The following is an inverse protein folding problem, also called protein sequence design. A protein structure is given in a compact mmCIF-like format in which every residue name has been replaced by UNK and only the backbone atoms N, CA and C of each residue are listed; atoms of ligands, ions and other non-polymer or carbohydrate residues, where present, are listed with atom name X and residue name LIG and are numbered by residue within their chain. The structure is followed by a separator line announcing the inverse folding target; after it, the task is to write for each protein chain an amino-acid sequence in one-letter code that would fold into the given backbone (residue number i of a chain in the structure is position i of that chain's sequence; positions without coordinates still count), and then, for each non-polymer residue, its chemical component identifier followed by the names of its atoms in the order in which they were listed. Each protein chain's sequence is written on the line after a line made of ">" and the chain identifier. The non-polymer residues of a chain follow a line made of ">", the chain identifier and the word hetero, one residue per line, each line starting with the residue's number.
data_IF_467858870952
#
_entry.id   IF_467858870952
#
_cell.length_a   1.000
_cell.length_b   1.000
_cell.length_c   1.000
_cell.angle_alpha   90.00
_cell.angle_beta   90.00
_cell.angle_gamma   90.00
#
_symmetry.space_group_name_H-M   'P 1'
#
loop_
_entity.id
_entity.type
_entity.pdbx_description
1 polymer ?
#
# COMPACT_ATOMS: atom_id res chain seq x y z
N UNK A 1 8.87 -25.77 -38.45
CA UNK A 1 7.66 -26.45 -37.70
C UNK A 1 7.97 -26.23 -36.52
N UNK A 2 7.43 -24.74 -36.31
CA UNK A 2 8.00 -25.09 -34.42
C UNK A 2 7.06 -25.89 -33.68
N UNK A 3 7.27 -26.88 -32.90
CA UNK A 3 6.99 -27.81 -32.14
C UNK A 3 6.05 -26.43 -31.26
N UNK A 4 4.64 -27.05 -30.84
CA UNK A 4 4.10 -26.00 -29.34
C UNK A 4 4.55 -26.37 -28.66
N UNK A 5 4.75 -25.69 -27.87
CA UNK A 5 5.04 -25.68 -25.89
C UNK A 5 3.78 -26.32 -25.86
N UNK A 6 4.23 -27.23 -24.63
CA UNK A 6 3.12 -28.14 -23.82
C UNK A 6 3.40 -27.42 -22.75
N UNK A 7 2.18 -28.07 -21.87
CA UNK A 7 2.40 -27.19 -20.09
C UNK A 7 3.52 -28.33 -19.49
N UNK A 8 3.17 -29.80 -19.82
CA UNK A 8 4.10 -30.37 -19.23
C UNK A 8 6.10 -30.11 -19.37
N UNK A 9 5.73 -29.19 -20.59
CA UNK A 9 7.32 -28.51 -21.09
C UNK A 9 7.96 -27.96 -20.30
N UNK A 10 6.33 -26.76 -20.01
CA UNK A 10 6.57 -25.78 -18.55
C UNK A 10 7.03 -26.00 -17.44
N UNK A 11 6.37 -27.12 -16.92
CA UNK A 11 6.51 -27.37 -15.93
C UNK A 11 7.86 -28.52 -15.66
N UNK A 12 8.58 -28.64 -17.03
CA UNK A 12 10.16 -29.24 -16.44
C UNK A 12 11.23 -28.42 -16.93
N UNK A 13 11.06 -26.88 -16.81
CA UNK A 13 11.77 -25.42 -16.98
C UNK A 13 12.21 -25.60 -15.71
N UNK A 14 13.98 -25.08 -15.96
CA UNK A 14 14.92 -25.64 -14.47
C UNK A 14 14.84 -23.73 -14.03
N UNK A 15 13.22 -23.43 -13.58
CA UNK A 15 13.10 -21.93 -13.52
C UNK A 15 13.56 -21.37 -12.11
N UNK A 16 13.91 -22.81 -11.07
CA UNK A 16 14.86 -21.85 -9.97
C UNK A 16 16.22 -21.84 -10.16
N UNK A 17 16.57 -22.68 -11.32
CA UNK A 17 18.46 -22.43 -10.95
C UNK A 17 18.57 -21.11 -12.07
N UNK A 18 17.96 -21.24 -13.47
CA UNK A 18 18.06 -19.99 -13.77
C UNK A 18 18.00 -18.61 -13.58
N UNK A 19 17.45 -18.50 -12.20
CA UNK A 19 17.24 -17.30 -11.79
C UNK A 19 18.51 -16.49 -10.74
N UNK A 20 19.32 -17.39 -10.50
CA UNK A 20 20.76 -17.20 -9.92
C UNK A 20 21.94 -17.23 -10.88
N UNK A 21 21.63 -17.45 -12.23
CA UNK A 21 22.74 -17.02 -13.59
C UNK A 21 22.39 -15.72 -14.13
N UNK A 22 20.77 -15.34 -13.88
CA UNK A 22 20.45 -14.07 -14.80
C UNK A 22 20.43 -13.23 -13.54
N UNK A 23 20.36 -13.38 -12.32
CA UNK A 23 20.75 -12.42 -11.49
C UNK A 23 22.03 -12.03 -10.98
N UNK A 24 23.05 -12.84 -11.93
CA UNK A 24 24.67 -12.91 -12.30
C UNK A 24 24.84 -11.86 -13.47
N UNK A 25 24.11 -12.72 -14.46
CA UNK A 25 24.39 -11.83 -15.44
C UNK A 25 23.96 -10.16 -15.94
N UNK A 26 23.03 -9.49 -15.30
CA UNK A 26 22.26 -8.74 -14.89
C UNK A 26 23.56 -7.80 -14.43
N UNK A 27 23.83 -8.55 -13.22
CA UNK A 27 24.32 -7.54 -11.97
C UNK A 27 26.08 -7.77 -12.85
N UNK A 28 26.55 -8.74 -13.59
CA UNK A 28 28.19 -8.36 -14.44
C UNK A 28 27.97 -7.52 -15.73
N UNK A 29 26.37 -7.19 -16.41
CA UNK A 29 26.64 -6.18 -17.23
C UNK A 29 27.35 -4.77 -16.94
N UNK A 30 28.38 -4.43 -17.42
CA UNK A 30 29.28 -3.48 -17.15
C UNK A 30 28.28 -2.17 -17.38
N UNK A 31 28.67 -0.82 -16.59
CA UNK A 31 28.00 0.28 -17.03
C UNK A 31 28.34 0.13 -18.65
N UNK A 32 27.06 0.11 -19.76
CA UNK A 32 26.73 1.14 -20.91
C UNK A 32 27.90 2.12 -20.69
N UNK A 33 29.06 1.84 -21.31
CA UNK A 33 29.52 3.78 -21.78
C UNK A 33 29.01 4.39 -23.10
N UNK A 34 27.93 5.56 -22.08
CA UNK A 34 27.34 5.87 -22.62
C UNK A 34 28.23 6.81 -23.93
N UNK A 35 28.76 6.65 -25.25
CA UNK A 35 29.42 6.89 -26.32
C UNK A 35 29.37 8.84 -26.29
N UNK A 36 29.92 9.57 -25.58
CA UNK A 36 29.60 10.99 -25.85
C UNK A 36 29.45 10.95 -27.54
N UNK A 37 28.16 11.72 -27.80
CA UNK A 37 27.95 12.12 -29.41
C UNK A 37 29.44 13.04 -29.46
N UNK A 38 30.33 13.11 -30.15
CA UNK A 38 31.65 13.79 -31.32
C UNK A 38 30.99 15.47 -31.07
N UNK A 39 31.52 16.27 -30.78
CA UNK A 39 31.31 17.78 -31.12
C UNK A 39 31.07 18.20 -32.48
N UNK A 40 30.03 18.62 -32.78
CA UNK A 40 30.20 19.21 -34.10
C UNK A 40 30.33 20.75 -33.91
N UNK A 41 31.36 20.76 -34.66
CA UNK A 41 32.01 22.23 -34.12
C UNK A 41 31.87 23.39 -35.34
N UNK A 42 31.31 24.62 -34.78
CA UNK A 42 31.19 25.70 -35.46
C UNK A 42 31.05 26.91 -34.14
N UNK A 43 32.05 27.72 -33.89
CA UNK A 43 31.99 29.42 -33.83
C UNK A 43 31.32 29.59 -32.35
N UNK A 44 32.62 29.82 -31.52
CA UNK A 44 32.66 31.27 -30.46
C UNK A 44 31.50 32.14 -30.10
N UNK A 45 31.20 31.85 -29.09
CA UNK A 45 31.32 33.43 -28.54
C UNK A 45 30.80 33.07 -26.84
N UNK A 46 32.21 32.75 -26.03
CA UNK A 46 32.12 33.02 -24.03
C UNK A 46 31.24 34.09 -23.70
N UNK A 47 30.58 33.96 -22.46
CA UNK A 47 30.86 33.53 -21.09
C UNK A 47 29.55 33.28 -20.27
N UNK A 48 29.51 32.49 -19.06
CA UNK A 48 29.28 31.39 -18.02
C UNK A 48 28.59 31.20 -17.36
N UNK A 49 27.66 30.81 -16.93
CA UNK A 49 26.55 30.84 -15.67
C UNK A 49 26.62 29.42 -15.60
N UNK A 50 26.71 29.09 -13.73
CA UNK A 50 27.19 28.26 -13.20
C UNK A 50 25.66 27.56 -12.35
N UNK A 51 25.34 26.50 -11.82
CA UNK A 51 24.41 25.63 -11.08
C UNK A 51 23.52 24.57 -11.41
N UNK A 52 23.52 23.00 -11.43
CA UNK A 52 22.86 22.68 -10.25
C UNK A 52 21.87 21.87 -10.68
N UNK A 53 21.67 20.74 -10.13
CA UNK A 53 22.11 19.58 -9.50
C UNK A 53 21.94 18.43 -9.61
N UNK A 54 22.62 17.00 -9.70
CA UNK A 54 21.79 15.77 -9.78
C UNK A 54 21.17 15.64 -8.94
N UNK A 55 20.05 15.13 -8.80
CA UNK A 55 19.64 14.69 -7.16
C UNK A 55 19.06 13.50 -8.10
N UNK A 56 19.37 11.83 -7.65
CA UNK A 56 18.89 10.81 -8.02
C UNK A 56 18.88 10.34 -6.57
N UNK A 57 17.32 10.01 -6.49
CA UNK A 57 16.71 9.04 -5.68
C UNK A 57 16.59 7.65 -6.20
N UNK A 58 17.24 6.42 -6.13
CA UNK A 58 17.04 5.77 -6.02
C UNK A 58 16.68 4.73 -4.94
N UNK A 59 15.12 4.41 -4.70
CA UNK A 59 14.37 3.51 -4.01
C UNK A 59 14.78 2.31 -4.43
N UNK A 60 15.73 1.31 -4.63
CA UNK A 60 15.15 -0.35 -4.82
C UNK A 60 15.93 -0.99 -3.17
N UNK A 61 15.25 -0.94 -2.57
CA UNK A 61 15.41 -2.04 -1.17
C UNK A 61 15.03 -3.47 -2.02
N UNK A 62 16.22 -4.18 -3.12
CA UNK A 62 15.66 -5.44 -3.42
C UNK A 62 17.59 -6.37 -2.57
N UNK A 63 16.64 -7.03 -1.77
CA UNK A 63 16.93 -8.59 -1.16
C UNK A 63 17.72 -9.30 -1.52
N UNK A 64 19.62 -9.14 -1.33
CA UNK A 64 20.40 -9.95 -1.01
C UNK A 64 20.87 -11.00 0.06
N UNK A 65 20.12 -12.43 0.17
CA UNK A 65 20.02 -13.31 0.80
C UNK A 65 21.43 -14.12 0.77
N UNK A 66 22.72 -13.78 1.52
CA UNK A 66 23.58 -14.53 1.60
C UNK A 66 23.07 -15.22 2.42
N UNK A 67 23.35 -16.97 2.17
CA UNK A 67 23.89 -18.52 3.69
C UNK A 67 24.68 -17.82 4.80
N UNK A 68 24.17 -18.18 6.03
CA UNK A 68 25.34 -18.88 7.01
C UNK A 68 24.67 -20.00 7.66
N UNK A 69 25.47 -21.33 7.73
CA UNK A 69 24.94 -22.22 8.66
C UNK A 69 25.02 -21.81 9.79
N UNK A 70 23.84 -23.08 10.22
CA UNK A 70 23.59 -23.07 11.92
C UNK A 70 24.07 -24.13 12.86
N UNK A 71 25.00 -24.05 13.61
CA UNK A 71 25.08 -24.84 14.48
C UNK A 71 24.24 -25.54 15.51
N UNK A 72 23.35 -26.46 15.54
CA UNK A 72 22.63 -26.66 16.78
C UNK A 72 22.76 -26.55 17.82
N UNK A 73 22.73 -25.79 18.89
CA UNK A 73 22.81 -25.86 20.12
C UNK A 73 21.41 -25.59 20.76
N UNK A 74 20.50 -26.69 21.20
CA UNK A 74 18.93 -26.14 21.72
C UNK A 74 19.93 -25.36 22.91
N UNK A 75 19.12 -24.22 22.91
CA UNK A 75 19.09 -23.51 24.66
C UNK A 75 17.70 -24.00 25.27
N UNK A 76 17.89 -24.29 26.26
CA UNK A 76 16.56 -25.00 27.51
C UNK A 76 15.46 -23.71 27.65
N UNK A 77 14.16 -23.65 27.60
CA UNK A 77 12.91 -22.80 27.56
C UNK A 77 13.44 -22.18 28.75
N UNK A 78 13.21 -20.27 28.94
CA UNK A 78 13.58 -19.66 29.77
C UNK A 78 11.90 -19.61 29.85
N UNK A 79 11.95 -19.62 32.22
CA UNK A 79 10.90 -19.36 32.67
C UNK A 79 9.96 -18.11 31.80
N UNK A 80 8.71 -17.96 31.51
CA UNK A 80 8.14 -16.68 31.03
C UNK A 80 7.82 -16.24 32.34
N UNK A 81 8.34 -14.74 32.56
CA UNK A 81 7.55 -13.83 33.90
C UNK A 81 6.41 -13.36 33.24
N UNK A 82 5.26 -13.33 34.17
CA UNK A 82 4.15 -12.71 33.84
C UNK A 82 4.05 -11.18 33.35
N UNK A 83 4.58 -10.53 32.26
CA UNK A 83 4.11 -9.66 31.66
C UNK A 83 2.88 -8.12 31.98
N UNK A 84 3.13 -7.10 31.54
CA UNK A 84 2.24 -6.26 31.87
C UNK A 84 0.81 -6.91 31.12
N UNK A 85 -0.62 -6.75 32.13
CA UNK A 85 -1.81 -7.83 31.63
C UNK A 85 -2.03 -6.77 30.18
N UNK A 86 -3.05 -8.07 30.23
CA UNK A 86 -3.59 -7.59 28.47
C UNK A 86 -4.56 -7.08 28.75
N UNK A 87 -4.81 -5.76 28.34
CA UNK A 87 -5.72 -5.32 28.17
C UNK A 87 -7.04 -5.69 27.13
N UNK A 88 -8.46 -5.37 27.14
CA UNK A 88 -9.24 -5.66 26.58
C UNK A 88 -8.90 -4.96 25.37
N UNK A 89 -8.42 -6.04 24.03
CA UNK A 89 -7.56 -5.14 22.70
C UNK A 89 -7.53 -6.28 21.59
N UNK A 90 -7.54 -6.31 20.20
CA UNK A 90 -7.33 -7.21 19.36
C UNK A 90 -6.05 -6.32 18.47
N UNK A 91 -5.93 -5.43 19.20
CA UNK A 91 -4.26 -4.42 18.47
C UNK A 91 -3.41 -3.96 19.29
N UNK A 92 -2.15 -4.13 18.78
CA UNK A 92 -0.76 -4.08 19.39
C UNK A 92 -0.52 -2.54 19.17
N UNK A 93 0.32 -1.85 20.56
CA UNK A 93 0.92 -0.46 19.76
C UNK A 93 2.34 -0.94 21.08
N UNK A 94 3.37 -0.10 20.09
CA UNK A 94 4.75 -0.23 20.76
C UNK A 94 4.66 1.16 22.13
N UNK A 95 5.13 1.10 22.99
CA UNK A 95 5.19 2.13 24.06
C UNK A 95 6.94 2.15 24.38
N UNK A 96 7.57 1.87 23.74
CA UNK A 96 8.83 1.81 24.21
C UNK A 96 9.51 3.12 23.84
N UNK A 97 10.46 4.40 24.48
CA UNK A 97 10.61 5.17 24.16
C UNK A 97 11.89 5.49 23.24
N UNK A 98 12.12 6.56 22.13
CA UNK A 98 12.75 6.28 21.23
C UNK A 98 12.50 6.00 19.83
N UNK A 99 10.90 5.42 20.03
CA UNK A 99 10.21 4.56 18.75
C UNK A 99 8.97 6.14 18.55
N UNK A 100 9.02 6.05 16.63
CA UNK A 100 7.80 6.70 16.09
C UNK A 100 7.07 5.94 15.28
N UNK A 101 5.64 6.29 15.05
CA UNK A 101 4.58 5.58 13.70
C UNK A 101 5.32 6.32 12.68
N UNK A 102 5.84 5.40 11.55
CA UNK A 102 5.87 5.99 10.26
C UNK A 102 5.13 6.11 9.16
N UNK A 103 4.24 4.81 9.52
CA UNK A 103 3.07 4.41 8.38
C UNK A 103 1.89 3.87 9.25
N UNK A 104 0.88 4.25 9.28
CA UNK A 104 -0.61 3.43 9.55
C UNK A 104 -1.44 3.15 8.88
N UNK A 105 -2.04 1.74 8.42
CA UNK A 105 -3.21 1.79 7.87
C UNK A 105 -4.06 1.12 9.15
N UNK A 106 -5.64 0.97 9.00
CA UNK A 106 -6.91 0.05 9.39
C UNK A 106 -7.63 0.38 9.31
N UNK A 107 -8.31 -1.12 8.36
CA UNK A 107 -9.09 -1.69 7.52
C UNK A 107 -9.77 -2.71 8.47
N UNK A 108 -11.39 -2.27 9.21
CA UNK A 108 -12.04 -3.36 9.97
C UNK A 108 -12.25 -4.92 9.04
N UNK A 109 -11.59 -5.09 8.09
CA UNK A 109 -12.12 -5.98 7.23
C UNK A 109 -10.82 -6.89 7.30
N UNK A 110 -10.02 -6.39 6.51
CA UNK A 110 -8.77 -7.07 5.91
C UNK A 110 -7.79 -6.58 6.73
N UNK A 111 -7.82 -5.85 7.82
CA UNK A 111 -6.70 -5.72 9.06
C UNK A 111 -6.09 -4.34 8.51
N UNK A 112 -5.00 -4.28 9.12
CA UNK A 112 -4.16 -3.28 8.90
C UNK A 112 -2.50 -3.11 9.61
N UNK A 113 -1.89 -2.59 9.59
CA UNK A 113 -0.35 -2.08 9.97
C UNK A 113 -0.33 -0.92 10.78
N UNK A 114 1.19 -1.30 11.50
CA UNK A 114 2.03 -0.02 11.51
C UNK A 114 3.69 -0.71 11.79
N UNK A 115 3.82 0.62 11.59
CA UNK A 115 5.92 0.61 11.03
C UNK A 115 6.08 1.66 11.98
N UNK A 116 7.26 1.41 12.73
CA UNK A 116 7.93 1.88 13.65
C UNK A 116 9.32 2.16 13.26
N UNK A 117 9.80 3.61 13.27
CA UNK A 117 11.20 3.47 13.22
C UNK A 117 11.96 4.31 14.59
N UNK A 118 13.13 3.76 14.71
CA UNK A 118 14.02 4.04 16.15
C UNK A 118 14.80 5.01 15.22
N UNK A 119 14.66 6.28 16.45
CA UNK A 119 15.37 7.43 15.87
C UNK A 119 17.26 7.44 16.30
N UNK A 120 17.64 6.38 16.79
CA UNK A 120 18.98 6.14 16.85
C UNK A 120 19.47 5.55 15.77
N UNK A 121 18.89 4.20 15.58
CA UNK A 121 19.63 3.34 14.59
C UNK A 121 19.03 3.00 13.38
N UNK A 122 18.90 1.94 12.74
CA UNK A 122 18.23 1.54 11.70
C UNK A 122 17.44 0.47 11.85
N UNK A 123 16.77 0.60 13.21
CA UNK A 123 15.51 -0.36 13.56
C UNK A 123 14.29 -0.17 13.48
N UNK A 124 13.70 -0.96 12.94
CA UNK A 124 12.31 -0.88 12.41
C UNK A 124 11.24 -2.26 12.84
N UNK A 125 10.17 -1.75 13.43
CA UNK A 125 9.05 -2.75 13.94
C UNK A 125 7.93 -2.29 12.76
N UNK A 126 7.32 -3.58 12.54
CA UNK A 126 5.64 -3.64 11.89
C UNK A 126 5.32 -4.27 12.40
N UNK A 127 4.01 -3.92 13.04
CA UNK A 127 2.99 -4.27 14.07
C UNK A 127 1.92 -4.95 12.77
N UNK A 128 1.43 -5.99 12.27
CA UNK A 128 0.44 -6.13 11.23
C UNK A 128 -0.85 -6.70 11.94
N UNK A 129 -1.90 -6.63 12.26
CA UNK A 129 -3.20 -7.54 12.27
C UNK A 129 -3.88 -7.80 10.86
N UNK A 130 -4.18 -9.38 11.13
CA UNK A 130 -4.76 -9.54 9.64
C UNK A 130 -6.11 -10.51 10.24
N UNK A 131 -6.77 -10.81 9.14
CA UNK A 131 -7.78 -11.63 9.48
C UNK A 131 -7.96 -13.19 9.94
N UNK A 132 -8.23 -13.74 10.84
CA UNK A 132 -8.29 -14.70 11.54
C UNK A 132 -7.60 -16.01 11.08
N UNK A 133 -8.64 -16.11 9.71
CA UNK A 133 -8.70 -16.61 8.77
C UNK A 133 -7.77 -17.11 8.20
N UNK A 134 -6.52 -15.83 8.22
CA UNK A 134 -5.70 -16.42 7.15
C UNK A 134 -4.35 -16.81 8.01
N UNK A 135 -4.23 -17.30 9.59
CA UNK A 135 -3.01 -17.84 10.67
C UNK A 135 -2.57 -19.09 10.23
N UNK A 136 -3.46 -19.72 9.79
CA UNK A 136 -2.44 -21.01 9.49
C UNK A 136 -1.89 -20.94 8.14
N UNK A 137 -2.45 -19.85 6.97
CA UNK A 137 -1.71 -19.86 5.94
C UNK A 137 -0.37 -19.73 6.24
N UNK A 138 -0.46 -17.83 7.19
CA UNK A 138 0.66 -17.35 7.27
C UNK A 138 1.96 -18.12 8.39
N UNK A 139 1.12 -18.99 8.91
CA UNK A 139 2.02 -19.75 9.64
C UNK A 139 2.99 -21.00 8.60
N UNK A 140 2.11 -21.43 8.05
CA UNK A 140 3.01 -22.29 6.76
C UNK A 140 3.88 -21.58 6.01
N UNK A 141 3.88 -20.39 5.19
CA UNK A 141 4.51 -19.54 5.02
C UNK A 141 5.91 -19.55 5.60
N UNK A 142 5.74 -19.18 7.11
CA UNK A 142 6.94 -19.10 8.11
C UNK A 142 7.68 -19.96 7.99
N UNK A 143 7.04 -20.71 7.72
CA UNK A 143 7.61 -22.48 8.21
C UNK A 143 8.75 -22.75 6.77
N UNK A 144 8.75 -21.87 5.70
CA UNK A 144 9.69 -22.56 4.46
C UNK A 144 10.80 -21.68 4.64
N UNK A 145 10.34 -20.87 6.23
CA UNK A 145 11.82 -19.74 6.35
C UNK A 145 12.93 -20.49 7.08
N UNK A 146 11.95 -21.45 8.37
CA UNK A 146 12.99 -22.07 8.81
C UNK A 146 12.20 -22.72 10.36
N UNK A 147 12.46 -23.88 10.79
CA UNK A 147 11.76 -24.10 12.34
C UNK A 147 11.86 -22.72 13.13
N UNK A 148 11.08 -22.05 13.73
CA UNK A 148 10.39 -21.40 14.74
C UNK A 148 10.50 -21.83 15.92
N UNK A 149 11.19 -20.82 16.98
CA UNK A 149 11.10 -21.04 18.23
C UNK A 149 9.97 -20.78 18.76
N UNK A 150 9.95 -21.33 20.23
CA UNK A 150 8.68 -20.41 21.23
C UNK A 150 9.02 -18.67 21.99
N UNK A 151 8.00 -18.34 21.29
CA UNK A 151 8.34 -16.60 22.66
C UNK A 151 6.87 -16.47 23.21
N UNK A 152 6.75 -15.74 24.09
CA UNK A 152 5.96 -15.22 24.35
C UNK A 152 5.79 -13.88 24.31
N UNK A 153 4.12 -13.34 23.12
CA UNK A 153 3.82 -11.95 22.62
C UNK A 153 2.64 -11.78 23.63
N UNK A 154 2.65 -11.06 23.92
CA UNK A 154 1.58 -10.51 25.24
C UNK A 154 0.84 -11.54 25.79
N UNK A 155 1.54 -12.34 26.85
CA UNK A 155 0.60 -13.36 27.67
C UNK A 155 0.28 -14.69 26.65
N UNK A 156 0.73 -15.05 25.51
CA UNK A 156 0.40 -16.01 24.45
C UNK A 156 1.71 -16.84 24.25
N UNK A 157 1.87 -17.94 24.33
CA UNK A 157 2.92 -18.84 23.35
C UNK A 157 2.64 -18.46 21.93
N UNK A 158 3.95 -17.59 20.91
CA UNK A 158 3.76 -17.69 20.37
C UNK A 158 5.32 -18.27 19.85
N UNK A 159 4.93 -18.22 17.69
CA UNK A 159 6.14 -18.69 16.98
C UNK A 159 6.86 -17.51 16.36
N UNK A 160 8.08 -18.00 16.55
CA UNK A 160 9.29 -16.92 15.74
C UNK A 160 10.33 -17.49 14.79
N UNK A 161 10.23 -16.57 13.77
CA UNK A 161 10.98 -16.79 13.02
C UNK A 161 12.24 -16.25 12.67
N UNK A 162 13.43 -16.51 12.45
CA UNK A 162 14.36 -15.77 11.60
C UNK A 162 14.92 -15.74 10.27
N UNK A 163 14.17 -14.32 9.54
CA UNK A 163 14.94 -14.17 8.41
C UNK A 163 16.29 -13.97 8.60
N UNK A 164 17.06 -13.35 9.77
CA UNK A 164 18.70 -13.31 9.19
C UNK A 164 19.12 -13.24 11.38
N UNK A 165 20.30 -12.64 10.91
CA UNK A 165 20.74 -12.34 12.29
C UNK A 165 20.16 -11.19 12.78
N UNK A 166 19.90 -10.45 11.97
CA UNK A 166 18.61 -8.91 12.34
C UNK A 166 17.80 -9.01 12.42
N UNK A 167 17.17 -9.53 11.24
CA UNK A 167 15.86 -9.95 11.02
C UNK A 167 14.96 -11.21 11.69
N UNK A 168 13.49 -10.85 12.29
CA UNK A 168 13.10 -11.66 12.67
C UNK A 168 11.49 -11.12 12.69
N UNK A 169 10.94 -12.25 13.28
CA UNK A 169 8.81 -12.40 13.05
C UNK A 169 8.75 -13.18 14.18
N UNK A 170 7.17 -12.87 14.49
CA UNK A 170 6.30 -13.35 15.17
C UNK A 170 5.22 -13.61 14.98
N UNK A 171 4.55 -14.07 15.01
CA UNK A 171 3.03 -14.49 14.78
C UNK A 171 2.66 -15.14 16.20
N UNK A 172 1.51 -14.57 16.23
CA UNK A 172 0.74 -14.45 18.15
C UNK A 172 -0.42 -15.14 17.45
N UNK A 173 -0.89 -16.34 18.23
CA UNK A 173 -2.29 -17.48 18.06
C UNK A 173 -3.25 -16.00 17.69
N UNK A 174 -4.14 -16.97 17.26
CA UNK A 174 -5.35 -15.97 16.80
C UNK A 174 -6.54 -15.69 17.91
N UNK A 175 -6.64 -14.00 18.30
CA UNK A 175 -7.20 -14.23 19.74
C UNK A 175 -8.33 -12.79 18.71
N UNK A 176 -10.00 -13.55 18.92
CA UNK A 176 -10.87 -12.60 18.85
C UNK A 176 -11.06 -12.55 16.93
N UNK A 177 -11.17 -11.80 16.02
CA UNK A 177 -11.16 -11.61 14.98
C UNK A 177 -9.59 -11.27 13.87
N UNK A 178 -8.74 -11.18 14.87
CA UNK A 178 -7.23 -11.19 14.18
C UNK A 178 -6.35 -11.86 14.92
N UNK A 179 -5.41 -12.23 13.75
CA UNK A 179 -3.85 -12.68 14.62
C UNK A 179 -2.83 -11.28 14.64
N UNK A 180 -2.12 -11.43 14.97
CA UNK A 180 -0.93 -10.54 15.05
C UNK A 180 0.05 -11.03 14.35
N UNK A 181 0.72 -10.20 13.75
CA UNK A 181 2.29 -10.46 13.21
C UNK A 181 2.93 -9.42 13.85
N UNK A 182 4.40 -9.75 13.98
CA UNK A 182 5.11 -8.28 14.79
C UNK A 182 6.53 -9.00 13.84
N UNK A 183 7.14 -8.01 13.14
CA UNK A 183 8.25 -8.05 12.21
C UNK A 183 9.21 -7.07 12.93
N UNK A 184 10.29 -7.34 13.59
CA UNK A 184 11.61 -6.29 13.69
C UNK A 184 12.82 -6.70 12.82
N UNK A 185 13.21 -5.53 12.03
CA UNK A 185 14.19 -5.50 11.43
C UNK A 185 15.75 -4.81 12.32
N UNK A 186 16.62 -4.99 11.64
CA UNK A 186 18.17 -3.94 12.15
C UNK A 186 18.32 -4.60 13.80
N UNK A 187 17.70 -5.16 14.29
CA UNK A 187 17.90 -5.77 15.74
C UNK A 187 17.88 -7.01 15.96
N UNK A 188 19.26 -7.72 16.81
CA UNK A 188 19.31 -9.09 17.00
C UNK A 188 18.10 -9.50 17.55
N UNK A 189 18.21 -11.01 17.87
CA UNK A 189 17.18 -11.57 18.42
C UNK A 189 17.26 -11.24 20.12
N UNK A 190 18.30 -11.13 20.53
CA UNK A 190 17.84 -10.60 22.11
C UNK A 190 16.89 -9.22 22.02
N UNK A 191 17.53 -7.92 21.44
CA UNK A 191 16.71 -6.71 21.14
C UNK A 191 15.40 -7.11 20.75
N UNK A 192 15.27 -7.88 19.83
CA UNK A 192 13.96 -7.91 19.29
C UNK A 192 12.68 -8.47 20.56
N UNK A 193 13.59 -9.43 21.13
CA UNK A 193 12.84 -9.30 22.61
C UNK A 193 12.27 -8.89 23.39
N UNK A 194 12.93 -8.04 23.61
CA UNK A 194 12.80 -6.50 24.70
C UNK A 194 12.21 -5.58 23.56
N UNK A 195 12.02 -5.18 22.71
CA UNK A 195 11.19 -4.75 22.04
C UNK A 195 10.06 -5.43 22.04
N UNK A 196 9.59 -6.65 21.56
CA UNK A 196 8.28 -7.36 22.07
C UNK A 196 7.96 -7.36 23.49
N UNK A 197 8.63 -7.55 24.31
CA UNK A 197 8.08 -7.34 25.69
C UNK A 197 7.54 -5.99 25.93
N UNK A 198 7.68 -4.65 25.36
CA UNK A 198 7.21 -3.45 25.59
C UNK A 198 6.09 -3.08 24.66
N UNK A 199 5.71 -4.14 24.21
CA UNK A 199 3.71 -4.40 23.18
C UNK A 199 2.93 -4.03 24.13
N UNK A 200 1.82 -3.30 23.88
CA UNK A 200 0.62 -3.59 24.84
C UNK A 200 -0.73 -4.01 23.77
N UNK A 201 -1.44 -4.32 24.50
CA UNK A 201 -2.68 -4.64 23.79
C UNK A 201 -3.65 -3.70 23.71
N UNK A 202 -4.40 -3.06 22.67
CA UNK A 202 -5.03 -2.09 22.69
C UNK A 202 -6.47 -2.12 22.21
N UNK A 203 -7.37 -1.24 22.42
CA UNK A 203 -8.39 -1.14 21.98
C UNK A 203 -8.34 0.05 20.71
N UNK A 204 -9.48 0.09 19.79
CA UNK A 204 -9.81 1.02 18.62
C UNK A 204 -9.47 2.68 19.49
N UNK A 205 -9.49 3.37 19.72
CA UNK A 205 -9.56 4.60 20.70
C UNK A 205 -8.07 4.75 21.43
N UNK A 206 -7.75 3.88 21.86
CA UNK A 206 -6.24 3.77 22.27
C UNK A 206 -5.43 3.48 21.32
N UNK A 207 -5.63 2.80 20.31
CA UNK A 207 -4.49 3.01 19.19
C UNK A 207 -4.54 3.91 18.61
N UNK A 208 -6.16 5.07 18.23
CA UNK A 208 -5.91 6.44 17.86
C UNK A 208 -4.86 7.25 18.77
N UNK A 209 -4.53 6.76 20.11
CA UNK A 209 -3.98 8.01 20.86
C UNK A 209 -2.36 7.58 20.29
N UNK A 210 -1.87 6.80 19.92
CA UNK A 210 -0.61 6.54 19.40
C UNK A 210 -0.22 7.12 18.14
N UNK A 211 -1.45 7.27 17.28
CA UNK A 211 -0.72 7.67 16.24
C UNK A 211 -0.26 9.25 16.34
N UNK A 212 0.42 9.14 15.06
CA UNK A 212 0.98 10.79 14.81
C UNK A 212 0.34 11.72 14.64
N UNK A 213 0.39 12.80 15.35
CA UNK A 213 -0.37 14.34 16.05
C UNK A 213 -1.31 14.52 14.46
N UNK A 214 -0.45 14.08 12.99
CA UNK A 214 -0.66 14.67 11.65
C UNK A 214 -1.29 13.15 11.28
N UNK A 215 -1.75 12.24 12.07
CA UNK A 215 -3.02 11.74 11.67
C UNK A 215 -4.75 11.72 11.80
N UNK A 216 -5.43 11.28 10.96
CA UNK A 216 -6.65 12.06 10.78
C UNK A 216 -7.53 11.16 11.64
N UNK A 217 -7.71 11.58 12.67
CA UNK A 217 -8.64 10.70 13.63
C UNK A 217 -10.34 10.18 13.16
N UNK A 218 -10.94 9.32 13.76
CA UNK A 218 -12.09 8.73 13.47
C UNK A 218 -12.99 10.35 13.19
N UNK A 219 -12.98 10.68 14.67
CA UNK A 219 -13.66 11.86 14.60
C UNK A 219 -13.42 13.62 13.81
N UNK A 220 -11.93 13.68 13.44
CA UNK A 220 -11.92 14.18 12.55
C UNK A 220 -12.25 14.06 10.94
N UNK A 221 -12.40 12.74 10.43
CA UNK A 221 -12.61 12.27 9.15
C UNK A 221 -13.70 12.71 8.40
N UNK A 222 -14.68 12.64 9.56
CA UNK A 222 -16.23 14.27 8.65
C UNK A 222 -15.74 15.14 7.66
N UNK A 223 -14.36 15.63 8.86
CA UNK A 223 -14.15 17.03 8.31
C UNK A 223 -13.36 17.08 6.93
N UNK A 224 -12.15 16.18 6.99
CA UNK A 224 -11.68 15.72 6.32
C UNK A 224 -11.68 15.78 4.86
N UNK A 225 -12.96 14.80 4.87
CA UNK A 225 -13.63 14.65 3.94
C UNK A 225 -14.03 15.94 3.07
N UNK A 226 -14.60 16.63 3.92
CA UNK A 226 -15.69 18.12 3.32
C UNK A 226 -14.73 18.38 3.06
N UNK A 227 -13.38 18.95 3.75
CA UNK A 227 -12.08 19.61 3.12
C UNK A 227 -11.95 19.08 1.94
N UNK A 228 -11.29 18.06 1.42
CA UNK A 228 -11.31 17.21 0.43
C UNK A 228 -12.26 17.07 -0.99
N UNK A 229 -13.52 17.60 -0.44
CA UNK A 229 -14.45 17.85 -1.66
C UNK A 229 -14.82 19.01 -2.25
N UNK A 230 -13.92 20.35 -1.31
CA UNK A 230 -14.10 21.40 -2.02
C UNK A 230 -13.57 21.73 -3.33
N UNK A 231 -14.56 22.13 -3.87
CA UNK A 231 -14.44 22.60 -5.50
C UNK A 231 -14.89 21.68 -6.21
N UNK A 232 -15.20 20.17 -5.66
CA UNK A 232 -15.34 19.03 -6.87
C UNK A 232 -16.41 18.85 -6.86
N UNK A 233 -17.01 18.73 -8.24
CA UNK A 233 -18.31 18.35 -8.67
C UNK A 233 -18.91 17.24 -8.46
N UNK A 234 -20.21 16.87 -7.81
CA UNK A 234 -20.52 15.53 -7.29
C UNK A 234 -21.57 15.26 -8.63
N UNK A 235 -21.56 13.92 -9.22
CA UNK A 235 -22.70 13.41 -9.71
C UNK A 235 -23.46 13.08 -8.94
N UNK A 236 -25.18 13.17 -9.42
CA UNK A 236 -26.68 13.22 -8.56
C UNK A 236 -26.40 11.96 -8.20
N UNK A 237 -25.92 11.29 -8.24
CA UNK A 237 -26.03 9.49 -7.89
C UNK A 237 -24.74 9.73 -6.92
N UNK A 238 -24.30 10.09 -6.93
CA UNK A 238 -23.38 10.43 -5.32
C UNK A 238 -23.83 11.41 -4.31
N UNK A 239 -23.66 10.76 -3.06
CA UNK A 239 -23.57 11.63 -1.84
C UNK A 239 -22.67 11.26 -1.28
N UNK A 240 -22.62 12.46 -1.02
CA UNK A 240 -21.55 12.83 0.05
C UNK A 240 -21.17 11.81 1.60
N UNK A 241 -22.91 11.20 1.95
CA UNK A 241 -21.96 9.68 2.79
C UNK A 241 -21.77 8.85 2.40
N UNK A 242 -22.11 8.71 1.45
CA UNK A 242 -21.23 7.29 0.44
C UNK A 242 -19.84 7.74 0.12
N UNK A 243 -19.03 8.69 0.62
CA UNK A 243 -17.83 8.77 0.18
C UNK A 243 -17.08 8.15 1.59
N UNK A 244 -16.79 6.79 1.80
CA UNK A 244 -15.88 6.96 2.98
C UNK A 244 -14.01 6.84 2.70
N UNK A 245 -13.53 7.12 3.64
CA UNK A 245 -11.93 6.58 3.63
C UNK A 245 -11.66 6.48 5.25
N UNK A 246 -10.92 5.10 4.51
CA UNK A 246 -10.00 4.91 6.21
C UNK A 246 -8.42 5.09 6.17
N UNK A 247 -8.25 6.07 5.63
CA UNK A 247 -7.17 6.83 5.04
C UNK A 247 -6.71 7.31 6.14
N UNK A 248 -5.39 7.65 7.18
CA UNK A 248 -5.42 8.18 8.82
C UNK A 248 -4.30 9.17 8.00
N UNK A 249 -3.74 9.69 7.22
CA UNK A 249 -3.46 10.80 6.15
C UNK A 249 -3.69 11.76 5.54
N UNK A 250 -3.67 12.65 5.45
CA UNK A 250 -4.11 13.58 4.56
C UNK A 250 -3.86 13.22 2.85
N UNK A 251 -3.13 12.65 2.30
CA UNK A 251 -3.19 12.33 1.27
C UNK A 251 -3.77 11.09 0.85
N UNK A 252 -3.85 10.03 1.53
CA UNK A 252 -4.83 9.04 2.00
C UNK A 252 -6.22 9.29 2.01
N UNK A 253 -6.85 10.40 2.92
CA UNK A 253 -7.89 10.97 2.80
C UNK A 253 -8.51 11.60 1.41
N UNK A 254 -7.54 12.07 0.83
CA UNK A 254 -7.21 12.95 -0.26
C UNK A 254 -7.47 11.47 -1.89
N UNK A 255 -6.89 10.82 -1.60
CA UNK A 255 -6.66 9.87 -2.61
C UNK A 255 -8.16 9.06 -2.64
N UNK A 256 -8.73 8.73 -1.39
CA UNK A 256 -10.08 7.53 -1.17
C UNK A 256 -11.09 8.70 -2.06
N UNK A 257 -11.13 10.00 -1.52
CA UNK A 257 -12.36 10.88 -1.73
C UNK A 257 -12.39 10.96 -3.51
N UNK A 258 -11.16 11.58 -3.79
CA UNK A 258 -10.85 11.90 -5.36
C UNK A 258 -11.08 10.55 -6.07
N UNK A 259 -10.79 9.11 -5.65
CA UNK A 259 -11.13 7.78 -6.40
C UNK A 259 -12.48 7.74 -6.29
N UNK A 260 -13.60 8.21 -5.43
CA UNK A 260 -15.03 7.64 -5.02
C UNK A 260 -15.33 9.08 -6.31
N UNK A 261 -15.04 10.09 -6.28
CA UNK A 261 -15.75 10.83 -7.48
C UNK A 261 -15.03 10.70 -8.53
N UNK A 262 -14.50 10.31 -8.51
CA UNK A 262 -13.76 10.14 -10.14
C UNK A 262 -14.13 8.87 -10.97
N UNK A 263 -14.36 7.50 -10.07
CA UNK A 263 -15.39 6.41 -10.37
C UNK A 263 -16.97 6.95 -10.48
N UNK A 264 -17.31 7.10 -9.57
CA UNK A 264 -18.84 7.81 -10.31
C UNK A 264 -19.18 8.59 -11.39
N UNK A 265 -18.20 9.59 -11.46
CA UNK A 265 -18.55 10.55 -12.40
C UNK A 265 -17.92 9.08 -14.23
N UNK A 266 -17.37 8.48 -14.36
CA UNK A 266 -17.04 7.43 -15.32
C UNK A 266 -17.92 6.48 -15.28
N UNK A 267 -18.68 5.34 -14.36
CA UNK A 267 -19.69 5.02 -14.33
C UNK A 267 -20.99 5.64 -15.01
N UNK A 268 -20.76 7.02 -14.71
CA UNK A 268 -22.26 8.06 -15.30
C UNK A 268 -22.12 8.32 -17.01
N UNK A 269 -20.85 8.33 -17.12
CA UNK A 269 -20.56 8.66 -18.48
C UNK A 269 -20.40 7.18 -19.13
N UNK A 270 -20.22 6.16 -18.65
CA UNK A 270 -20.30 4.32 -19.44
C UNK A 270 -21.79 4.63 -19.45
N UNK A 271 -22.42 4.82 -18.78
CA UNK A 271 -24.10 4.12 -18.40
C UNK A 271 -24.97 5.16 -19.91
N UNK A 272 -24.31 6.68 -19.27
CA UNK A 272 -24.91 7.47 -20.17
C UNK A 272 -24.91 7.62 -21.40
N UNK A 273 -23.41 7.09 -22.17
CA UNK A 273 -23.26 6.35 -23.37
C UNK A 273 -23.82 5.03 -23.78
N UNK A 274 -23.91 4.57 -23.42
CA UNK A 274 -24.11 2.82 -23.37
C UNK A 274 -25.83 3.11 -24.27
N UNK A 275 -26.65 4.03 -22.79
CA UNK A 275 -28.04 4.28 -23.01
C UNK A 275 -28.09 5.81 -24.26
N UNK A 276 -27.51 6.03 -25.07
CA UNK A 276 -27.02 7.00 -25.74
C UNK A 276 -27.66 8.17 -25.36
N UNK A 277 -27.15 8.48 -23.92
CA UNK A 277 -27.87 9.66 -23.08
C UNK A 277 -26.91 11.47 -23.62
N UNK A 278 -26.98 11.51 -24.62
CA UNK A 278 -25.70 12.52 -24.96
C UNK A 278 -25.75 13.91 -23.75
N UNK A 279 -26.51 14.49 -23.29
CA UNK A 279 -26.80 15.48 -22.38
C UNK A 279 -26.20 14.99 -20.78
N UNK A 280 -26.40 13.61 -20.95
CA UNK A 280 -25.55 13.02 -19.34
C UNK A 280 -24.02 12.88 -19.34
N UNK A 281 -23.17 12.44 -20.78
CA UNK A 281 -22.08 12.08 -21.28
C UNK A 281 -21.46 13.53 -20.88
N UNK A 282 -22.25 14.66 -21.48
CA UNK A 282 -21.61 16.03 -22.20
C UNK A 282 -21.68 16.53 -20.35
N UNK A 283 -22.34 16.33 -19.69
CA UNK A 283 -22.27 16.75 -17.93
C UNK A 283 -21.48 16.01 -17.37
N UNK A 284 -21.03 14.31 -17.86
CA UNK A 284 -19.65 14.00 -17.25
C UNK A 284 -18.22 14.38 -17.82
N UNK A 285 -18.00 14.86 -18.77
CA UNK A 285 -16.93 15.33 -19.24
C UNK A 285 -16.72 16.91 -18.81
N UNK A 286 -18.11 17.62 -18.18
CA UNK A 286 -18.06 18.89 -17.98
C UNK A 286 -17.35 19.14 -16.90
N UNK A 287 -17.87 18.02 -15.82
CA UNK A 287 -17.24 17.75 -14.47
C UNK A 287 -15.69 17.49 -14.47
N UNK A 288 -15.54 16.38 -15.01
CA UNK A 288 -14.09 16.03 -14.84
C UNK A 288 -13.07 16.99 -15.66
N UNK A 289 -13.32 17.67 -16.56
CA UNK A 289 -12.75 18.71 -16.98
C UNK A 289 -12.28 19.32 -16.26
N UNK A 290 -12.92 19.53 -14.50
CA UNK A 290 -11.97 20.08 -13.98
C UNK A 290 -11.48 19.98 -12.68
N UNK A 291 -11.55 18.52 -13.48
CA UNK A 291 -9.87 17.79 -12.14
C UNK A 291 -8.68 18.13 -12.16
N UNK A 292 -8.48 19.08 -12.75
CA UNK A 292 -6.54 19.67 -13.22
C UNK A 292 -6.68 21.03 -11.82
N UNK A 293 -7.97 21.57 -11.97
CA UNK A 293 -8.69 22.45 -10.80
C UNK A 293 -9.34 22.14 -9.49
N UNK A 294 -8.54 20.84 -8.92
CA UNK A 294 -9.76 20.51 -7.89
C UNK A 294 -8.48 20.68 -6.72
N UNK A 295 -8.68 21.33 -5.58
CA UNK A 295 -7.51 21.84 -4.55
C UNK A 295 -7.02 20.90 -4.52
N UNK A 296 -7.82 19.52 -3.51
CA UNK A 296 -7.26 18.45 -3.01
C UNK A 296 -6.61 17.96 -3.95
N UNK A 297 -6.64 17.78 -4.86
CA UNK A 297 -5.51 17.00 -6.21
C UNK A 297 -4.10 18.00 -6.48
N UNK A 298 -3.88 19.42 -6.43
CA UNK A 298 -2.62 20.20 -6.32
C UNK A 298 -2.04 19.89 -5.10
N UNK A 299 -2.74 19.85 -3.71
CA UNK A 299 -2.86 20.07 -2.66
C UNK A 299 -1.36 18.37 -2.20
N UNK A 300 -1.85 17.70 -2.85
CA UNK A 300 -1.17 16.01 -2.91
C UNK A 300 -0.53 16.21 -4.11
N UNK A 301 -0.21 16.82 -5.21
CA UNK A 301 0.41 16.71 -6.55
C UNK A 301 1.97 15.97 -6.59
N UNK A 302 2.64 16.88 -5.82
CA UNK A 302 3.83 16.21 -5.38
C UNK A 302 4.07 15.33 -4.88
N UNK A 303 2.99 14.59 -4.11
CA UNK A 303 3.08 13.19 -3.23
C UNK A 303 2.79 11.95 -4.21
N UNK A 304 3.94 11.82 -4.53
CA UNK A 304 3.41 10.26 -5.29
C UNK A 304 3.14 10.51 -6.53
N UNK A 305 1.84 9.84 -7.11
CA UNK A 305 1.46 9.64 -8.32
C UNK A 305 0.01 9.78 -8.45
N UNK A 306 -1.03 10.15 -7.70
CA UNK A 306 -2.27 9.78 -7.57
C UNK A 306 -2.93 10.51 -8.35
N UNK A 307 -2.28 12.28 -8.11
CA UNK A 307 -3.35 13.19 -9.02
C UNK A 307 -3.08 12.98 -10.30
N UNK A 308 -1.57 12.85 -10.94
CA UNK A 308 -1.45 12.35 -12.14
C UNK A 308 -2.89 11.12 -12.49
N UNK A 309 -2.65 10.36 -11.89
CA UNK A 309 -3.44 9.02 -12.32
C UNK A 309 -4.79 9.83 -12.38
N UNK A 310 -5.44 10.47 -11.40
CA UNK A 310 -7.27 11.09 -11.41
C UNK A 310 -6.76 11.87 -13.17
N UNK A 311 -6.05 12.75 -13.34
CA UNK A 311 -5.99 13.59 -13.98
C UNK A 311 -5.92 12.54 -15.63
N UNK A 312 -4.97 11.59 -16.02
CA UNK A 312 -5.08 10.91 -16.77
C UNK A 312 -6.94 10.17 -17.37
N UNK A 313 -7.25 9.61 -16.06
CA UNK A 313 -8.82 8.89 -16.35
C UNK A 313 -9.54 10.36 -16.26
N UNK A 314 -9.55 11.65 -16.18
CA UNK A 314 -10.33 13.07 -16.29
C UNK A 314 -10.39 13.09 -18.04
N UNK A 315 -8.73 13.45 -18.11
CA UNK A 315 -8.45 13.35 -19.70
C UNK A 315 -9.30 12.48 -20.84
N UNK A 316 -8.99 11.18 -20.04
CA UNK A 316 -9.72 10.00 -21.41
C UNK A 316 -11.20 10.37 -21.28
N UNK A 317 -12.21 10.51 -20.01
CA UNK A 317 -13.23 10.86 -19.97
C UNK A 317 -13.82 11.96 -21.01
N UNK A 318 -13.05 13.33 -20.67
CA UNK A 318 -13.42 14.63 -21.34
C UNK A 318 -12.90 14.24 -23.41
N UNK A 319 -11.86 13.48 -23.45
CA UNK A 319 -12.21 13.33 -24.84
C UNK A 319 -12.93 12.23 -25.59
N UNK A 320 -13.72 11.57 -24.49
CA UNK A 320 -14.62 10.70 -25.34
C UNK A 320 -14.41 9.44 -25.37
N UNK A 321 -13.45 8.72 -24.47
CA UNK A 321 -12.41 7.37 -24.80
C UNK A 321 -12.30 6.92 -26.20
N UNK A 322 -11.50 7.55 -27.01
CA UNK A 322 -11.50 7.78 -28.78
C UNK A 322 -11.10 6.85 -29.30
N UNK A 323 -10.07 5.69 -27.80
CA UNK A 323 -9.76 4.41 -28.78
C UNK A 323 -9.84 3.51 -27.83
N UNK A 324 -9.57 2.08 -28.81
CA UNK A 324 -9.79 0.87 -27.14
C UNK A 324 -8.65 0.80 -26.73
N UNK A 325 -7.93 1.23 -26.86
CA UNK A 325 -6.95 1.60 -25.36
C UNK A 325 -7.52 2.13 -24.10
N UNK A 326 -8.18 3.56 -24.43
CA UNK A 326 -8.39 4.31 -23.39
C UNK A 326 -9.83 3.41 -23.24
N UNK A 327 -10.21 3.04 -23.63
CA UNK A 327 -11.71 1.98 -23.01
C UNK A 327 -11.29 1.13 -22.07
N UNK A 328 -9.87 0.25 -22.46
CA UNK A 328 -9.21 -0.89 -21.70
C UNK A 328 -8.57 -0.04 -20.58
N UNK A 329 -7.92 1.20 -20.35
CA UNK A 329 -8.11 2.02 -18.83
C UNK A 329 -9.19 2.35 -18.04
N UNK A 330 -10.20 2.87 -18.98
CA UNK A 330 -11.40 2.97 -18.23
C UNK A 330 -11.72 1.27 -17.65
N UNK A 331 -11.66 0.42 -18.58
CA UNK A 331 -12.23 -0.96 -17.44
C UNK A 331 -11.38 -1.34 -16.68
N UNK A 332 -10.02 -0.86 -16.86
CA UNK A 332 -8.45 -1.55 -15.40
C UNK A 332 -9.42 -0.45 -14.44
N UNK A 333 -10.39 1.03 -14.23
CA UNK A 333 -10.17 1.39 -13.15
C UNK A 333 -10.14 0.95 -11.86
N UNK A 334 -10.51 -0.05 -11.62
CA UNK A 334 -10.86 -0.74 -10.07
C UNK A 334 -9.37 -1.44 -9.67
N UNK A 335 -8.59 -2.11 -11.00
CA UNK A 335 -7.17 -1.68 -10.12
C UNK A 335 -6.26 -0.90 -10.20
N UNK A 336 -6.89 0.28 -11.10
CA UNK A 336 -5.58 2.02 -11.00
C UNK A 336 -5.99 2.42 -9.59
N UNK A 337 -7.25 3.28 -9.39
CA UNK A 337 -7.80 3.55 -8.59
C UNK A 337 -8.82 3.49 -7.92
N UNK A 338 -8.83 1.90 -7.69
CA UNK A 338 -9.85 1.30 -6.77
C UNK A 338 -11.30 1.52 -6.45
N UNK A 339 -12.22 1.52 -7.83
CA UNK A 339 -13.24 2.20 -7.91
C UNK A 339 -13.88 0.33 -7.92
N UNK A 340 -15.07 0.80 -6.91
CA UNK A 340 -15.80 -0.53 -6.80
C UNK A 340 -16.43 -1.43 -7.74
N UNK A 341 -15.65 -2.37 -7.93
CA UNK A 341 -16.54 -3.25 -8.74
C UNK A 341 -17.90 -3.38 -9.26
N UNK A 342 -18.30 -3.07 -10.39
CA UNK A 342 -19.66 -2.75 -10.79
C UNK A 342 -20.29 -3.83 -10.53
N UNK A 343 -20.10 -4.81 -9.86
CA UNK A 343 -21.11 -6.07 -9.28
C UNK A 343 -22.68 -5.44 -8.84
N UNK A 344 -23.05 -4.69 -9.54
CA UNK A 344 -24.60 -4.54 -9.60
C UNK A 344 -24.80 -4.51 -8.24
N UNK A 345 -24.40 -3.29 -7.37
CA UNK A 345 -25.07 -2.87 -6.43
C UNK A 345 -26.18 -2.37 -6.31
N UNK A 346 -27.42 -3.63 -6.20
CA UNK A 346 -28.57 -3.47 -6.67
C UNK A 346 -29.15 -1.88 -6.30
N UNK A 347 -29.52 -1.38 -7.28
CA UNK A 347 -29.90 0.29 -6.93
C UNK A 347 -31.49 0.21 -7.44
N UNK A 348 -32.03 0.83 -6.38
CA UNK A 348 -33.47 1.03 -5.99
C UNK A 348 -33.68 1.08 -7.26
N UNK A 349 -35.12 0.65 -8.14
CA UNK A 349 -35.76 0.85 -9.41
C UNK A 349 -36.56 2.40 -8.88
N UNK A 350 -35.50 2.95 -9.93
CA UNK A 350 -36.21 4.84 -10.13
C UNK A 350 -37.84 4.26 -10.58
N UNK A 351 -38.40 3.80 -9.88
CA UNK A 351 -40.24 4.27 -9.63
C UNK A 351 -40.35 5.74 -10.24
N UNK A 352 -40.99 6.25 -11.40
CA UNK A 352 -41.65 7.22 -11.14
C UNK A 352 -41.10 8.51 -12.22
N UNK A 353 -41.76 8.24 -13.47
CA UNK A 353 -41.98 9.20 -14.61
C UNK A 353 -43.14 9.35 -14.57
N UNK A 354 -44.29 9.37 -14.62
CA UNK A 354 -45.64 9.87 -15.21
C UNK A 354 -45.04 9.90 -16.45
N UNK A 355 -45.48 9.18 -17.82
CA UNK A 355 -45.77 9.46 -19.12
C UNK A 355 -47.10 10.16 -19.36
N UNK A 356 -47.28 11.27 -20.58
CA UNK A 356 -48.29 12.22 -19.98
C UNK A 356 -49.54 11.35 -21.03
#
# INVERSE_FOLDING_TARGET
>A
MNSPITDAGVAGLPIREGRAELLEEIMSLAPVETTEPAPVGRHRRVLPVLAAAAAVLAVVGGVAWLGLQRDPQATAPVPLADGPGAGPGELAVLTAPGWSVTYVTDDPKSGGELDYEHATDDSTLEIMWRPAKLYDAYVVDRNDIGTPVDVDLLGKRSLMWAYGKRDHTVIRPVEGRFSLEVRGSGMDETAFRAVLAQLELVGHDRLQQHLPDEAILDDERAAAIDEALTGIPLPSTLSRADILSTGLTHYEVVADVTAAVTCAWIDWFESARSDHRAAAVEQAQQALATAHDWPALDDIADEGGWSDAIWQYADIVVAGAPTARDQELLDGRFDGIGCPGGGSAGGPAIDGVPAP
#
